data_IF_696342360359
#
_entry.id   IF_696342360359
#
_cell.length_a   1.000
_cell.length_b   1.000
_cell.length_c   1.000
_cell.angle_alpha   90.00
_cell.angle_beta   90.00
_cell.angle_gamma   90.00
#
_symmetry.space_group_name_H-M   'P 1'
#
loop_
_entity.id
_entity.type
_entity.pdbx_description
1 polymer ?
#
# COMPACT_ATOMS: atom_id res chain seq x y z
N UNK A 1 -21.53 -7.68 40.51
CA UNK A 1 -19.95 -6.50 40.33
C UNK A 1 -19.09 -6.51 39.38
N UNK A 2 -18.51 -7.92 39.56
CA UNK A 2 -16.76 -8.03 39.43
C UNK A 2 -16.57 -8.41 37.76
N UNK A 3 -17.85 -8.67 37.34
CA UNK A 3 -17.91 -8.60 35.61
C UNK A 3 -18.25 -7.55 34.80
N UNK A 4 -18.85 -6.61 35.21
CA UNK A 4 -18.96 -5.32 34.96
C UNK A 4 -17.66 -4.65 34.54
N UNK A 5 -16.46 -4.28 35.47
CA UNK A 5 -15.44 -4.09 35.57
C UNK A 5 -14.56 -4.71 34.84
N UNK A 6 -15.14 -6.16 34.57
CA UNK A 6 -13.62 -6.29 33.59
C UNK A 6 -14.33 -6.21 32.24
N UNK A 7 -15.37 -5.86 31.87
CA UNK A 7 -16.35 -5.40 30.13
C UNK A 7 -15.42 -4.16 30.31
N UNK A 8 -15.46 -3.41 31.24
CA UNK A 8 -15.55 -1.87 31.41
C UNK A 8 -13.66 -1.55 30.88
N UNK A 9 -12.70 -2.22 31.64
CA UNK A 9 -11.42 -2.64 31.40
C UNK A 9 -10.54 -2.61 30.00
N UNK A 10 -11.51 -3.89 29.04
CA UNK A 10 -11.69 -4.44 27.98
C UNK A 10 -11.76 -3.18 27.16
N UNK A 11 -12.79 -2.52 26.88
CA UNK A 11 -12.84 -1.49 26.44
C UNK A 11 -12.02 -0.54 26.54
N UNK A 12 -11.87 -0.13 27.45
CA UNK A 12 -10.59 0.90 27.59
C UNK A 12 -9.48 0.71 26.85
N UNK A 13 -9.03 -0.49 26.98
CA UNK A 13 -7.64 -1.03 26.59
C UNK A 13 -7.84 -0.87 24.94
N UNK A 14 -8.82 -1.03 24.36
CA UNK A 14 -9.18 -1.24 22.89
C UNK A 14 -9.40 0.13 22.49
N UNK A 15 -9.70 1.36 23.36
CA UNK A 15 -9.98 2.93 23.26
C UNK A 15 -8.26 3.49 22.82
N UNK A 16 -7.46 3.00 24.01
CA UNK A 16 -5.95 3.70 23.94
C UNK A 16 -5.31 3.05 22.79
N UNK A 17 -5.67 1.84 22.41
CA UNK A 17 -4.50 0.82 21.82
C UNK A 17 -4.43 1.72 20.02
N UNK A 18 -5.81 2.07 20.05
CA UNK A 18 -6.80 3.04 18.75
C UNK A 18 -5.67 4.64 18.50
N UNK A 19 -5.85 5.28 19.79
CA UNK A 19 -5.39 5.96 20.36
C UNK A 19 -3.71 6.18 19.95
N UNK A 20 -3.00 5.10 20.42
CA UNK A 20 -1.71 4.66 20.43
C UNK A 20 -1.09 4.71 19.11
N UNK A 21 -1.83 3.96 17.92
CA UNK A 21 -1.53 3.93 16.51
C UNK A 21 -1.58 5.66 15.62
N UNK A 22 -2.52 6.52 16.35
CA UNK A 22 -2.63 7.78 15.57
C UNK A 22 -1.31 8.56 16.57
N UNK A 23 -1.16 8.50 17.61
CA UNK A 23 -0.04 9.33 18.48
C UNK A 23 1.64 8.44 17.67
N UNK A 24 2.25 7.34 17.69
CA UNK A 24 3.36 6.45 17.21
C UNK A 24 2.97 7.30 16.06
N UNK A 25 2.14 7.91 14.46
CA UNK A 25 2.36 8.83 13.61
C UNK A 25 3.01 10.21 13.91
N UNK A 26 2.67 10.35 15.10
CA UNK A 26 2.73 11.85 15.95
C UNK A 26 4.03 12.38 15.95
N UNK A 27 4.44 11.07 16.99
CA UNK A 27 5.73 11.30 17.97
C UNK A 27 6.82 11.30 17.40
N UNK A 28 6.96 9.78 15.96
CA UNK A 28 8.24 9.76 15.24
C UNK A 28 8.27 11.22 14.58
N UNK A 29 7.43 11.83 14.21
CA UNK A 29 7.23 13.18 13.09
C UNK A 29 7.54 14.59 14.27
N UNK A 30 7.58 14.15 15.43
CA UNK A 30 8.22 15.88 16.47
C UNK A 30 9.67 15.82 15.71
N UNK A 31 10.24 16.86 15.22
CA UNK A 31 11.37 17.19 15.63
C UNK A 31 11.56 17.68 17.04
N UNK A 32 12.52 16.82 17.25
CA UNK A 32 13.70 17.41 18.69
C UNK A 32 13.72 19.09 18.77
N UNK A 33 13.20 19.56 19.65
CA UNK A 33 13.37 21.08 19.78
C UNK A 33 14.78 21.44 19.87
N UNK A 34 15.71 20.66 19.57
CA UNK A 34 17.21 21.10 19.53
C UNK A 34 17.82 20.97 18.38
N UNK A 35 17.09 21.29 17.11
CA UNK A 35 17.27 20.91 15.42
C UNK A 35 16.45 21.96 14.88
N UNK A 36 16.30 22.95 14.80
CA UNK A 36 15.57 23.85 14.06
C UNK A 36 16.57 24.15 12.93
N UNK A 37 17.00 22.84 11.79
CA UNK A 37 17.96 23.80 10.68
C UNK A 37 17.54 24.76 10.36
N UNK A 38 18.76 25.32 9.72
CA UNK A 38 18.53 26.24 9.12
C UNK A 38 17.71 26.56 7.63
N UNK A 39 16.91 27.34 7.14
CA UNK A 39 16.37 27.22 5.85
C UNK A 39 17.37 26.46 4.81
N UNK A 40 17.58 26.05 4.50
CA UNK A 40 17.90 24.83 3.16
C UNK A 40 17.50 25.47 1.74
N UNK A 41 18.37 25.72 1.38
CA UNK A 41 18.57 26.64 -0.08
C UNK A 41 17.30 25.95 -0.77
N UNK A 42 16.69 27.35 -1.50
CA UNK A 42 14.90 26.47 -2.45
C UNK A 42 15.82 25.53 -3.53
N UNK A 43 15.08 24.45 -3.34
CA UNK A 43 15.05 23.71 -4.24
C UNK A 43 14.50 23.86 -5.72
N UNK A 44 14.69 24.34 -6.74
CA UNK A 44 13.87 24.98 -7.69
C UNK A 44 12.67 23.86 -8.21
N UNK A 45 11.60 23.70 -7.68
CA UNK A 45 11.03 22.67 -7.96
C UNK A 45 9.79 23.61 -8.60
N UNK A 46 9.43 23.33 -9.99
CA UNK A 46 8.09 23.31 -10.52
C UNK A 46 6.92 22.76 -9.85
N UNK A 47 6.10 23.67 -9.61
CA UNK A 47 4.83 23.35 -9.15
C UNK A 47 3.47 23.27 -10.13
N UNK A 48 2.73 21.67 -9.86
CA UNK A 48 1.66 21.17 -10.70
C UNK A 48 0.23 21.80 -10.00
N UNK A 49 -0.11 23.10 -10.19
CA UNK A 49 -1.19 23.34 -9.74
C UNK A 49 -2.38 22.49 -9.87
N UNK A 50 -2.46 21.38 -9.52
CA UNK A 50 -3.84 20.48 -9.45
C UNK A 50 -5.01 20.60 -9.15
N UNK A 51 -6.39 20.40 -9.69
CA UNK A 51 -7.70 19.97 -8.57
C UNK A 51 -7.63 19.64 -7.46
N UNK A 52 -7.40 20.13 -6.32
CA UNK A 52 -8.24 19.39 -5.51
C UNK A 52 -9.49 18.78 -4.72
N UNK A 53 -9.32 17.25 -5.23
CA UNK A 53 -10.39 16.65 -4.68
C UNK A 53 -10.05 15.47 -3.31
N UNK A 54 -9.34 15.95 -2.88
CA UNK A 54 -9.00 15.22 -1.36
C UNK A 54 -10.32 15.07 -0.60
N UNK A 55 -10.65 14.22 0.34
CA UNK A 55 -11.75 14.33 1.46
C UNK A 55 -10.36 14.48 2.67
N UNK A 56 -10.73 15.98 3.20
CA UNK A 56 -9.83 16.61 3.93
C UNK A 56 -9.33 15.55 5.58
N UNK A 57 -10.08 14.59 5.41
CA UNK A 57 -10.10 13.45 6.89
C UNK A 57 -9.79 11.98 6.62
N UNK A 58 -8.54 11.37 7.30
CA UNK A 58 -8.17 10.10 7.15
C UNK A 58 -9.49 9.84 7.76
N UNK A 59 -10.33 8.99 7.20
CA UNK A 59 -11.47 7.92 7.61
C UNK A 59 -11.00 6.55 7.86
N UNK A 60 -10.74 6.38 9.19
CA UNK A 60 -10.75 5.09 9.68
C UNK A 60 -12.13 4.66 9.84
N UNK A 61 -12.01 3.49 8.90
CA UNK A 61 -13.29 2.66 8.29
C UNK A 61 -13.04 1.89 9.56
N UNK A 62 -13.84 1.60 10.50
CA UNK A 62 -14.70 0.82 11.50
C UNK A 62 -14.93 -0.54 10.95
N UNK A 63 -14.05 -1.54 12.14
CA UNK A 63 -13.79 -2.89 11.75
C UNK A 63 -14.90 -3.16 11.38
N UNK A 64 -14.94 -3.88 9.80
CA UNK A 64 -16.21 -4.80 9.16
C UNK A 64 -16.64 -6.11 9.92
N UNK A 65 -17.57 -6.08 10.15
CA UNK A 65 -18.33 -6.86 10.86
C UNK A 65 -17.92 -8.08 9.92
N UNK A 66 -17.07 -9.26 10.54
CA UNK A 66 -16.83 -10.65 9.92
C UNK A 66 -17.71 -11.23 9.41
N UNK A 67 -18.26 -11.23 8.42
CA UNK A 67 -19.56 -11.50 7.60
C UNK A 67 -20.34 -11.37 6.18
N UNK A 68 -19.70 -10.30 5.73
CA UNK A 68 -20.15 -9.81 4.63
C UNK A 68 -19.45 -10.95 3.50
N UNK A 69 -20.81 -11.42 3.07
CA UNK A 69 -20.03 -12.55 2.08
C UNK A 69 -20.54 -11.93 1.05
N UNK A 70 -21.02 -11.19 0.08
CA UNK A 70 -21.71 -10.39 -0.93
C UNK A 70 -20.11 -9.69 -1.53
N UNK A 71 -20.26 -9.76 -3.16
CA UNK A 71 -19.40 -8.79 -3.48
C UNK A 71 -20.05 -7.53 -3.34
N UNK A 72 -19.20 -6.73 -3.15
CA UNK A 72 -18.95 -5.51 -3.16
C UNK A 72 -18.54 -4.74 -4.18
N UNK A 73 -19.04 -3.38 -4.29
CA UNK A 73 -18.13 -2.02 -5.19
C UNK A 73 -18.02 -0.66 -4.70
N UNK A 74 -17.08 0.01 -5.02
CA UNK A 74 -16.89 1.58 -4.95
C UNK A 74 -16.93 2.29 -6.18
N UNK A 75 -17.41 2.93 -5.87
CA UNK A 75 -17.90 4.21 -6.87
C UNK A 75 -17.25 5.19 -6.99
N UNK A 76 -16.85 5.68 -7.89
CA UNK A 76 -16.47 7.14 -8.79
C UNK A 76 -17.26 7.69 -8.22
N UNK A 77 -17.18 8.76 -6.99
CA UNK A 77 -18.13 9.99 -6.81
C UNK A 77 -17.63 11.36 -7.35
N UNK A 78 -15.83 11.48 -6.91
CA UNK A 78 -15.45 12.91 -7.07
C UNK A 78 -14.51 12.45 -8.45
N UNK A 79 -13.57 13.30 -9.25
CA UNK A 79 -12.65 13.60 -9.63
C UNK A 79 -12.67 14.03 -11.23
N UNK A 80 -11.87 14.32 -11.57
CA UNK A 80 -11.38 14.36 -13.13
C UNK A 80 -11.09 13.42 -14.03
N UNK A 81 -11.50 11.62 -13.38
CA UNK A 81 -11.36 10.43 -14.10
C UNK A 81 -12.39 9.72 -13.81
N UNK A 82 -13.16 8.58 -14.34
CA UNK A 82 -13.58 7.53 -13.82
C UNK A 82 -13.75 6.23 -13.67
N UNK A 83 -13.59 5.64 -12.24
CA UNK A 83 -13.23 4.28 -12.44
C UNK A 83 -14.10 3.52 -11.15
N UNK A 84 -14.88 2.41 -11.17
CA UNK A 84 -15.24 2.07 -10.45
C UNK A 84 -14.11 0.58 -9.81
N UNK A 85 -14.72 -0.05 -8.43
CA UNK A 85 -13.74 -0.77 -8.42
C UNK A 85 -15.01 -2.09 -7.86
N UNK A 86 -15.01 -3.63 -8.33
CA UNK A 86 -15.87 -4.24 -8.47
C UNK A 86 -15.25 -5.64 -7.80
N UNK A 87 -15.96 -6.15 -6.79
CA UNK A 87 -15.03 -7.26 -6.24
C UNK A 87 -14.63 -8.70 -6.97
N UNK A 88 -13.52 -9.02 -7.08
CA UNK A 88 -13.12 -10.42 -7.44
C UNK A 88 -12.76 -11.32 -6.96
N UNK A 89 -12.32 -11.10 -5.97
CA UNK A 89 -11.91 -12.06 -4.89
C UNK A 89 -12.03 -11.74 -3.64
N UNK A 90 -12.39 -12.39 -2.82
CA UNK A 90 -12.59 -12.68 -1.40
C UNK A 90 -11.09 -13.70 -0.88
N UNK A 91 -10.34 -12.70 -0.45
CA UNK A 91 -9.24 -13.90 0.53
C UNK A 91 -9.19 -14.33 1.81
N UNK A 92 -8.75 -15.42 2.05
CA UNK A 92 -9.15 -16.22 3.29
C UNK A 92 -8.54 -15.09 4.44
N UNK A 93 -9.16 -14.73 5.49
CA UNK A 93 -9.20 -14.39 6.91
C UNK A 93 -8.60 -15.05 7.69
N UNK A 94 -7.85 -16.40 7.47
CA UNK A 94 -7.57 -17.26 8.27
C UNK A 94 -6.48 -18.10 7.94
N UNK A 95 -5.46 -18.64 8.35
CA UNK A 95 -4.37 -19.99 8.41
C UNK A 95 -3.94 -20.65 9.22
N UNK A 96 -3.69 -22.25 9.09
CA UNK A 96 -3.44 -22.76 9.91
C UNK A 96 -1.92 -23.24 9.74
N UNK A 97 -1.28 -22.66 8.67
CA UNK A 97 -0.05 -23.13 9.09
C UNK A 97 0.98 -21.98 10.43
N UNK A 98 0.59 -21.67 10.93
CA UNK A 98 1.13 -21.18 12.27
C UNK A 98 0.13 -21.53 13.64
N UNK A 99 -0.71 -22.67 13.45
CA UNK A 99 -1.67 -23.19 14.33
C UNK A 99 -0.68 -23.51 16.08
N UNK A 100 0.98 -23.88 15.77
CA UNK A 100 1.67 -24.40 16.78
C UNK A 100 1.88 -22.72 17.79
N UNK A 101 1.51 -21.36 17.18
CA UNK A 101 1.72 -20.44 17.72
C UNK A 101 0.65 -19.85 18.93
N UNK A 102 1.30 -19.79 20.26
CA UNK A 102 0.12 -19.43 21.56
C UNK A 102 -0.68 -18.62 20.86
N UNK A 103 -0.97 -17.99 20.07
CA UNK A 103 -1.74 -16.49 20.02
C UNK A 103 -2.37 -16.37 18.57
N UNK A 104 -3.61 -16.33 18.63
CA UNK A 104 -4.43 -16.79 17.35
C UNK A 104 -4.14 -15.86 16.67
N UNK A 105 -3.99 -14.43 17.11
CA UNK A 105 -4.07 -13.54 15.87
C UNK A 105 -2.75 -13.39 15.13
N UNK A 106 -1.90 -14.48 15.18
CA UNK A 106 -0.41 -14.85 14.18
C UNK A 106 -1.40 -15.53 13.16
N UNK A 107 -2.96 -16.13 13.27
CA UNK A 107 -3.79 -17.10 12.64
C UNK A 107 -4.53 -16.19 11.16
N UNK A 108 -4.37 -14.91 11.55
CA UNK A 108 -5.71 -13.91 11.57
C UNK A 108 -5.14 -13.37 10.18
N UNK A 109 -5.07 -13.66 9.19
CA UNK A 109 -5.52 -13.12 7.60
C UNK A 109 -6.28 -11.65 7.61
N UNK A 110 -6.25 -10.55 8.14
CA UNK A 110 -7.03 -9.15 8.08
C UNK A 110 -6.42 -8.35 8.17
N UNK A 111 -5.23 -8.45 8.15
CA UNK A 111 -4.24 -6.77 7.56
C UNK A 111 -3.12 -7.26 6.21
N UNK A 112 -3.96 -6.92 4.91
CA UNK A 112 -2.78 -6.92 4.51
C UNK A 112 -2.47 -5.60 3.95
N UNK A 113 -1.07 -5.48 3.48
CA UNK A 113 -0.50 -4.57 3.21
C UNK A 113 0.18 -4.31 1.69
N UNK A 114 0.22 -4.89 1.00
CA UNK A 114 0.17 -4.91 -0.23
C UNK A 114 0.18 -5.69 -1.42
N UNK A 115 -0.11 -5.78 -2.64
CA UNK A 115 -0.42 -6.56 -3.56
C UNK A 115 0.92 -6.35 -4.85
N UNK A 116 1.15 -7.59 -5.29
CA UNK A 116 1.66 -8.01 -6.97
C UNK A 116 0.94 -9.11 -7.59
N UNK A 117 0.54 -8.48 -8.82
CA UNK A 117 0.00 -9.37 -10.02
C UNK A 117 1.55 -9.69 -10.65
N UNK A 118 1.35 -11.24 -11.04
CA UNK A 118 2.58 -11.12 -11.67
C UNK A 118 2.11 -12.66 -12.59
N UNK A 119 1.83 -12.81 -13.83
CA UNK A 119 1.28 -13.87 -14.23
C UNK A 119 -0.07 -14.49 -13.71
N UNK A 120 -0.27 -15.23 -13.94
CA UNK A 120 -1.40 -15.97 -12.51
C UNK A 120 -1.77 -15.84 -11.16
N UNK A 121 -0.48 -15.25 -10.56
CA UNK A 121 -0.22 -15.16 -9.25
C UNK A 121 -1.16 -13.66 -8.84
N UNK A 122 -1.13 -13.65 -7.88
CA UNK A 122 -1.02 -12.69 -6.70
C UNK A 122 -0.21 -13.28 -5.16
N UNK A 123 0.91 -12.26 -5.24
CA UNK A 123 1.21 -11.77 -4.00
C UNK A 123 1.20 -10.61 -2.80
N UNK A 124 0.74 -10.91 -1.75
CA UNK A 124 -0.12 -10.29 -1.32
C UNK A 124 0.80 -10.55 0.50
N UNK A 125 1.20 -9.39 0.56
CA UNK A 125 1.98 -9.45 2.03
C UNK A 125 1.17 -8.64 3.12
N UNK A 126 1.39 -9.47 4.09
CA UNK A 126 0.41 -9.65 5.26
C UNK A 126 1.55 -9.01 6.48
N UNK A 127 0.76 -8.01 7.36
CA UNK A 127 1.58 -8.30 8.86
C UNK A 127 0.53 -8.39 9.76
N UNK A 128 1.23 -9.00 11.20
CA UNK A 128 0.43 -9.21 12.00
C UNK A 128 -0.29 -7.88 12.67
N UNK A 129 -1.60 -8.13 13.19
CA UNK A 129 -2.21 -7.43 13.84
C UNK A 129 -1.43 -6.09 14.74
N UNK A 130 -2.01 -5.36 14.92
CA UNK A 130 -1.44 -3.90 15.72
C UNK A 130 -0.28 -3.03 15.49
N UNK A 131 -0.10 -2.82 14.12
CA UNK A 131 0.95 -2.02 13.25
C UNK A 131 2.68 -2.79 13.77
N UNK A 132 2.37 -3.93 13.64
CA UNK A 132 3.42 -5.23 13.49
C UNK A 132 4.45 -4.48 12.70
N UNK A 133 5.15 -4.79 12.66
CA UNK A 133 7.16 -4.78 11.60
C UNK A 133 6.74 -6.14 11.44
N UNK A 134 6.23 -6.99 11.21
CA UNK A 134 6.45 -8.77 11.32
C UNK A 134 5.31 -9.09 10.38
N UNK A 135 5.88 -9.98 9.48
CA UNK A 135 4.88 -10.51 8.87
C UNK A 135 4.76 -11.80 7.63
N UNK A 136 4.16 -12.05 6.80
CA UNK A 136 4.50 -13.02 5.75
C UNK A 136 3.57 -12.52 4.49
N UNK A 137 4.41 -13.39 3.11
CA UNK A 137 3.27 -13.28 2.47
C UNK A 137 2.80 -14.58 1.86
N UNK A 138 1.53 -14.27 0.77
CA UNK A 138 0.56 -15.35 0.76
C UNK A 138 0.71 -15.10 -0.91
N UNK A 139 1.07 -16.15 -1.55
CA UNK A 139 1.17 -16.34 -3.22
C UNK A 139 -0.39 -16.69 -3.23
N UNK A 140 -1.37 -16.15 -3.81
CA UNK A 140 -2.40 -17.35 -4.89
C UNK A 140 -2.47 -17.25 -6.06
N UNK A 141 -2.57 -18.30 -6.12
CA UNK A 141 -3.13 -18.92 -7.95
C UNK A 141 -4.25 -18.08 -8.63
N UNK A 142 -4.62 -17.17 -8.98
CA UNK A 142 -5.52 -16.45 -9.10
C UNK A 142 -6.84 -17.58 -10.38
N UNK A 143 -5.82 -18.13 -10.63
CA UNK A 143 -6.51 -19.44 -12.19
C UNK A 143 -7.12 -20.27 -11.23
N UNK A 144 -6.45 -21.15 -10.03
CA UNK A 144 -7.29 -21.90 -9.14
C UNK A 144 -8.25 -21.56 -8.33
N UNK A 145 -7.61 -20.64 -8.09
CA UNK A 145 -9.24 -19.96 -7.11
C UNK A 145 -10.50 -19.77 -7.51
N UNK A 146 -10.14 -19.26 -8.99
CA UNK A 146 -10.86 -19.07 -10.22
C UNK A 146 -12.17 -20.60 -10.36
N UNK A 147 -11.15 -21.57 -10.14
CA UNK A 147 -11.45 -22.95 -10.51
C UNK A 147 -12.41 -23.59 -9.55
N UNK A 148 -12.09 -22.85 -8.40
CA UNK A 148 -12.87 -23.32 -7.32
C UNK A 148 -14.11 -22.49 -6.81
N UNK A 149 -14.37 -21.26 -7.57
CA UNK A 149 -15.34 -20.63 -7.66
C UNK A 149 -15.35 -19.54 -6.14
N UNK A 150 -13.97 -19.05 -6.12
CA UNK A 150 -13.84 -17.67 -5.48
C UNK A 150 -14.00 -16.44 -5.92
N UNK A 151 -14.69 -16.66 -7.54
CA UNK A 151 -15.10 -15.45 -8.04
C UNK A 151 -16.64 -15.48 -7.78
N UNK A 152 -17.39 -16.15 -7.83
CA UNK A 152 -18.57 -16.76 -7.90
C UNK A 152 -19.19 -16.08 -6.33
N UNK A 153 -20.49 -15.22 -6.25
CA UNK A 153 -21.25 -15.35 -5.38
C UNK A 153 -21.55 -16.34 -4.22
N UNK A 154 -21.60 -16.31 -2.80
CA UNK A 154 -22.24 -17.28 -2.36
C UNK A 154 -20.93 -18.72 -1.79
N UNK A 155 -20.34 -18.64 -3.06
CA UNK A 155 -18.41 -19.74 -2.51
C UNK A 155 -17.38 -18.72 -2.21
N UNK A 156 -17.41 -17.86 -2.17
CA UNK A 156 -16.68 -16.67 -1.66
C UNK A 156 -16.43 -16.71 -0.22
N UNK A 157 -17.50 -16.72 0.09
CA UNK A 157 -17.61 -17.04 2.03
C UNK A 157 -17.20 -18.18 2.23
N UNK A 158 -17.41 -19.26 2.01
CA UNK A 158 -17.27 -20.72 2.49
C UNK A 158 -15.36 -20.89 2.96
N UNK A 159 -14.65 -20.04 1.57
CA UNK A 159 -13.38 -19.89 1.61
C UNK A 159 -13.05 -18.98 2.62
N UNK A 160 -13.24 -18.02 2.23
CA UNK A 160 -13.05 -16.85 3.77
C UNK A 160 -12.99 -17.33 5.17
N UNK A 161 -13.35 -17.89 5.32
CA UNK A 161 -13.27 -19.12 6.77
C UNK A 161 -13.23 -20.35 6.74
N UNK A 162 -12.62 -20.87 5.74
CA UNK A 162 -12.29 -21.81 5.93
C UNK A 162 -10.49 -22.07 6.70
N UNK A 163 -10.77 -23.11 7.71
CA UNK A 163 -9.35 -23.46 8.76
C UNK A 163 -8.21 -24.32 8.28
N UNK A 164 -8.91 -24.94 6.42
CA UNK A 164 -8.15 -25.73 5.88
C UNK A 164 -7.19 -24.98 4.99
N UNK A 165 -5.88 -26.16 4.97
CA UNK A 165 -5.28 -25.41 3.50
C UNK A 165 -6.00 -25.58 2.19
N UNK A 166 -5.98 -24.54 1.69
CA UNK A 166 -6.98 -24.32 0.16
C UNK A 166 -5.51 -24.64 -0.78
N UNK A 167 -5.55 -25.09 -1.38
CA UNK A 167 -5.11 -25.41 -3.13
C UNK A 167 -5.45 -24.72 -3.69
N UNK A 168 -3.72 -23.84 -4.42
CA UNK A 168 -3.72 -22.63 -5.20
C UNK A 168 -3.31 -21.57 -3.80
N UNK A 169 -2.89 -21.81 -2.86
CA UNK A 169 -2.89 -20.98 -2.20
C UNK A 169 -1.64 -21.68 -0.86
N UNK A 170 -0.36 -20.40 -1.64
CA UNK A 170 1.00 -20.97 -0.69
C UNK A 170 1.84 -20.20 0.31
N UNK A 171 1.80 -20.27 1.58
CA UNK A 171 1.94 -19.06 2.46
C UNK A 171 3.20 -19.08 2.95
N UNK A 172 4.07 -18.01 3.26
CA UNK A 172 5.48 -17.76 3.19
C UNK A 172 5.80 -18.69 4.81
N UNK A 173 7.37 -18.17 5.23
CA UNK A 173 7.45 -18.29 6.25
C UNK A 173 7.20 -16.90 6.52
N UNK A 174 7.59 -16.27 8.14
CA UNK A 174 7.57 -15.23 8.86
C UNK A 174 8.60 -14.40 8.81
N UNK A 175 8.49 -13.43 8.70
CA UNK A 175 9.70 -12.44 8.48
C UNK A 175 9.39 -10.63 8.96
N UNK A 176 10.57 -10.22 8.86
CA UNK A 176 10.61 -8.81 8.91
C UNK A 176 10.12 -7.90 7.65
N UNK A 177 8.66 -7.21 7.77
CA UNK A 177 8.31 -6.99 6.70
C UNK A 177 8.52 -5.35 6.65
N UNK A 178 8.96 -4.52 8.02
CA UNK A 178 8.61 -3.17 7.79
C UNK A 178 7.25 -2.98 7.87
N UNK A 179 6.36 -2.42 7.49
CA UNK A 179 5.39 -1.75 7.70
C UNK A 179 4.33 -2.18 6.28
N UNK A 180 4.95 -2.67 5.41
CA UNK A 180 4.71 -3.70 4.11
C UNK A 180 3.71 -3.05 2.95
N UNK A 181 3.73 -1.96 3.10
CA UNK A 181 3.03 -1.18 2.03
C UNK A 181 3.70 -1.37 0.02
N UNK A 182 5.08 -1.73 0.23
CA UNK A 182 5.84 -1.40 -0.86
C UNK A 182 6.35 -2.85 -1.27
N UNK A 183 5.68 -4.01 -1.22
CA UNK A 183 5.76 -5.03 -2.50
C UNK A 183 5.82 -4.57 -3.71
N UNK A 184 6.50 -4.80 -4.94
CA UNK A 184 6.78 -4.52 -5.67
C UNK A 184 7.66 -5.21 -6.90
N UNK A 185 7.44 -5.95 -8.36
CA UNK A 185 7.90 -6.46 -9.02
C UNK A 185 8.59 -5.37 -9.93
N UNK A 186 10.31 -5.70 -10.34
CA UNK A 186 10.58 -5.05 -11.37
C UNK A 186 10.71 -6.15 -12.79
N UNK A 187 9.97 -5.48 -13.77
CA UNK A 187 9.97 -6.27 -14.95
C UNK A 187 11.54 -6.39 -15.54
N UNK A 188 12.23 -5.19 -15.63
CA UNK A 188 13.56 -5.60 -16.15
C UNK A 188 14.36 -7.02 -16.02
N UNK A 189 14.07 -6.97 -14.39
CA UNK A 189 15.36 -8.17 -13.77
C UNK A 189 14.75 -9.30 -13.39
N UNK A 190 13.37 -9.20 -12.98
CA UNK A 190 12.40 -10.05 -12.92
C UNK A 190 12.17 -10.08 -11.50
N UNK A 191 12.55 -9.41 -10.76
CA UNK A 191 13.03 -9.44 -8.82
C UNK A 191 11.65 -8.76 -8.42
N UNK A 192 11.31 -9.27 -7.24
CA UNK A 192 10.77 -8.59 -6.30
C UNK A 192 11.59 -7.91 -5.19
N UNK A 193 10.96 -6.66 -4.66
CA UNK A 193 11.25 -5.97 -3.87
C UNK A 193 9.96 -5.22 -3.00
N UNK A 194 10.89 -5.08 -1.60
CA UNK A 194 10.48 -4.07 -0.68
C UNK A 194 10.85 -3.07 0.21
N UNK A 195 10.12 -2.03 1.14
CA UNK A 195 11.48 -1.27 1.68
C UNK A 195 10.86 -1.97 3.54
N UNK A 196 11.98 -3.01 3.31
CA UNK A 196 12.13 -3.47 4.71
C UNK A 196 11.66 -2.22 6.52
N UNK A 197 12.52 -1.09 5.93
CA UNK A 197 12.82 -0.29 6.81
C UNK A 197 12.62 1.36 5.89
N UNK A 198 11.77 1.96 6.72
CA UNK A 198 11.22 3.41 6.20
C UNK A 198 11.90 4.52 7.05
N UNK A 199 11.89 5.85 6.56
CA UNK A 199 12.23 6.90 7.04
C UNK A 199 13.41 7.15 6.59
N UNK A 200 14.29 7.85 7.70
CA UNK A 200 15.62 8.73 7.08
C UNK A 200 16.77 7.60 6.76
N UNK A 201 16.97 6.59 7.06
CA UNK A 201 17.73 5.40 6.50
C UNK A 201 16.88 4.12 6.10
N UNK A 202 16.57 4.26 5.00
CA UNK A 202 15.57 3.24 4.27
C UNK A 202 16.65 2.30 3.99
N UNK A 203 16.12 1.18 3.94
CA UNK A 203 16.38 -0.37 3.58
C UNK A 203 15.23 -1.02 2.40
N UNK A 204 15.84 -1.33 1.30
CA UNK A 204 15.54 -2.21 0.67
C UNK A 204 15.50 -3.49 0.63
N UNK A 205 14.59 -4.39 0.38
CA UNK A 205 15.16 -5.87 0.74
C UNK A 205 14.34 -6.88 -0.53
N UNK A 206 15.44 -7.28 -1.46
CA UNK A 206 14.87 -8.29 -2.16
C UNK A 206 13.82 -9.44 -1.62
N UNK A 207 12.95 -9.99 -2.54
CA UNK A 207 12.08 -11.20 -2.38
C UNK A 207 12.28 -11.86 -3.13
N UNK A 208 12.36 -13.54 -2.48
CA UNK A 208 12.29 -14.73 -4.09
C UNK A 208 10.84 -14.93 -3.52
N UNK A 209 10.15 -15.21 -4.71
CA UNK A 209 9.22 -15.66 -5.55
C UNK A 209 8.61 -16.81 -5.03
N UNK A 210 9.40 -17.87 -4.94
CA UNK A 210 9.37 -19.31 -4.55
C UNK A 210 9.12 -19.72 -3.22
N UNK A 211 10.06 -19.48 -2.74
CA UNK A 211 10.68 -19.63 -1.26
C UNK A 211 9.58 -18.68 -0.52
N UNK A 212 9.22 -17.58 -0.91
CA UNK A 212 8.17 -16.83 -0.47
C UNK A 212 9.17 -15.78 1.10
N UNK A 213 10.69 -15.48 0.71
CA UNK A 213 11.45 -15.56 1.33
C UNK A 213 12.16 -13.69 1.48
N UNK A 214 12.30 -12.89 2.21
CA UNK A 214 13.11 -12.03 2.14
C UNK A 214 14.47 -12.65 1.94
N UNK A 215 15.76 -12.00 0.86
CA UNK A 215 16.94 -12.08 0.12
C UNK A 215 17.70 -11.11 0.65
N UNK A 216 18.68 -10.52 0.01
CA UNK A 216 19.85 -9.49 0.20
C UNK A 216 18.80 -8.16 0.62
N UNK A 217 19.53 -7.48 1.54
CA UNK A 217 19.11 -5.93 1.98
C UNK A 217 20.03 -5.08 1.13
N UNK A 218 19.65 -3.84 0.83
CA UNK A 218 20.29 -2.90 0.16
C UNK A 218 19.95 -1.61 0.89
N UNK A 219 21.02 -0.66 1.32
CA UNK A 219 21.08 0.30 1.66
C UNK A 219 20.67 1.53 0.79
N UNK A 220 19.22 2.54 0.88
CA UNK A 220 19.28 3.72 0.23
C UNK A 220 19.84 4.93 0.55
N UNK A 221 20.50 5.54 -0.53
CA UNK A 221 20.71 7.02 -0.94
C UNK A 221 19.62 7.43 -1.33
N UNK A 222 19.55 9.08 -1.19
CA UNK A 222 18.40 9.51 -1.85
C UNK A 222 19.64 11.44 -1.74
N UNK A 223 19.68 11.43 -2.73
CA UNK A 223 20.22 12.18 -3.16
C UNK A 223 19.28 13.89 -3.06
N UNK A 224 19.53 14.69 -2.31
CA UNK A 224 18.69 15.40 -1.77
C UNK A 224 19.58 16.44 -0.53
N UNK A 225 18.98 17.82 -0.70
CA UNK A 225 19.83 18.91 0.00
C UNK A 225 19.33 18.62 1.24
N UNK A 226 18.73 17.38 2.07
CA UNK A 226 18.75 17.32 3.07
C UNK A 226 17.71 15.91 3.28
N UNK A 227 17.70 15.32 4.77
CA UNK A 227 17.20 14.05 4.95
C UNK A 227 15.73 13.87 4.66
N UNK A 228 15.98 13.06 3.58
CA UNK A 228 14.43 12.73 2.93
C UNK A 228 13.99 11.32 3.49
N UNK A 229 12.50 11.21 4.22
CA UNK A 229 12.36 9.96 4.43
C UNK A 229 11.37 9.36 2.96
N UNK A 230 12.25 8.10 2.88
CA UNK A 230 11.37 7.63 1.99
C UNK A 230 10.33 6.92 2.66
N UNK A 231 9.11 6.75 1.55
CA UNK A 231 7.97 6.60 2.20
C UNK A 231 7.49 4.89 1.98
N UNK A 232 6.70 4.69 2.32
CA UNK A 232 5.93 3.01 2.60
C UNK A 232 5.69 2.61 1.13
N UNK A 233 5.85 3.12 -0.36
CA UNK A 233 5.34 2.47 -1.02
C UNK A 233 6.67 2.57 -2.16
N UNK A 234 6.76 1.78 -2.85
CA UNK A 234 7.76 1.89 -3.89
C UNK A 234 7.04 0.70 -5.60
N UNK A 235 7.14 1.24 -6.80
CA UNK A 235 7.02 0.57 -7.92
C UNK A 235 8.03 0.44 -8.85
N UNK A 236 8.10 -0.13 -9.85
CA UNK A 236 8.87 0.01 -10.88
C UNK A 236 8.18 0.06 -12.79
N UNK A 237 8.39 1.12 -13.26
CA UNK A 237 8.55 0.57 -14.83
C UNK A 237 9.06 0.03 -15.64
N UNK A 238 8.46 -0.45 -16.60
CA UNK A 238 9.31 -1.37 -17.66
C UNK A 238 10.44 -1.43 -17.98
N UNK A 239 10.78 -0.11 -17.75
CA UNK A 239 12.48 0.39 -17.62
C UNK A 239 13.41 -0.07 -16.26
N UNK A 240 12.79 -0.73 -15.55
CA UNK A 240 13.53 -1.00 -14.06
C UNK A 240 13.67 0.43 -13.83
N UNK A 241 13.22 1.29 -13.48
CA UNK A 241 13.29 2.85 -12.64
C UNK A 241 12.36 2.20 -11.58
N UNK A 242 12.96 2.79 -10.21
CA UNK A 242 12.02 2.70 -9.32
C UNK A 242 11.73 3.95 -8.96
N UNK A 243 10.46 3.71 -8.18
CA UNK A 243 9.88 5.43 -8.03
C UNK A 243 9.13 4.79 -6.68
N UNK A 244 9.05 6.10 -5.97
CA UNK A 244 8.12 6.50 -4.28
C UNK A 244 8.06 7.19 -4.26
N UNK A 245 6.54 7.92 -3.55
CA UNK A 245 6.46 9.13 -3.44
C UNK A 245 6.66 9.75 -2.35
N UNK A 246 6.34 10.77 -1.75
CA UNK A 246 5.77 11.13 -0.27
C UNK A 246 4.63 12.19 -0.31
N UNK A 247 3.76 12.86 0.99
CA UNK A 247 2.98 13.75 0.90
C UNK A 247 3.87 14.67 1.58
N UNK A 248 3.69 16.35 1.38
CA UNK A 248 4.79 17.28 1.92
C UNK A 248 3.75 17.52 3.85
N UNK A 249 4.56 17.00 4.54
CA UNK A 249 3.78 17.42 6.15
C UNK A 249 4.50 18.72 6.87
N UNK A 250 5.69 18.85 6.28
CA UNK A 250 6.54 20.10 7.05
C UNK A 250 8.20 20.25 5.75
N UNK A 251 8.17 21.29 5.84
CA UNK A 251 9.16 22.05 4.69
C UNK A 251 9.09 23.25 3.95
N UNK A 252 9.77 23.05 3.19
CA UNK A 252 9.53 23.82 1.98
C UNK A 252 8.24 24.07 0.82
N UNK A 253 8.01 22.84 0.30
CA UNK A 253 6.76 22.71 -0.42
C UNK A 253 5.88 22.52 0.25
N UNK A 254 4.47 23.15 -0.22
CA UNK A 254 3.19 23.25 0.69
C UNK A 254 2.51 22.02 1.44
N UNK A 255 2.26 21.79 2.56
CA UNK A 255 2.00 20.99 2.72
C UNK A 255 0.38 20.16 2.32
N UNK A 256 0.50 18.51 2.28
CA UNK A 256 -0.31 18.07 1.42
C UNK A 256 0.06 17.83 -0.50
N UNK A 257 1.19 18.75 -0.51
CA UNK A 257 1.68 18.22 -1.84
C UNK A 257 2.46 17.15 -2.00
N UNK A 258 2.49 16.64 -3.13
CA UNK A 258 2.91 15.46 -3.47
C UNK A 258 4.80 15.58 -4.13
N UNK A 259 5.52 14.74 -3.49
CA UNK A 259 6.75 14.93 -4.14
C UNK A 259 7.08 13.06 -4.39
N UNK A 260 7.53 13.12 -6.13
CA UNK A 260 8.25 11.91 -6.77
C UNK A 260 9.23 11.58 -6.67
N UNK A 261 10.08 10.65 -6.11
CA UNK A 261 11.43 10.26 -6.31
C UNK A 261 11.56 8.99 -6.70
N UNK A 262 12.80 9.15 -8.29
CA UNK A 262 12.86 7.94 -9.58
C UNK A 262 14.21 7.60 -9.17
N UNK A 263 14.74 6.46 -9.09
CA UNK A 263 16.00 5.75 -8.51
C UNK A 263 16.17 4.35 -9.67
N UNK A 264 17.35 3.84 -9.09
CA UNK A 264 17.62 2.52 -9.47
C UNK A 264 17.82 1.71 -8.20
N UNK A 265 17.21 0.49 -8.59
CA UNK A 265 17.45 -0.46 -7.33
C UNK A 265 18.34 -1.86 -7.78
N UNK A 266 19.73 -2.16 -7.47
CA UNK A 266 19.99 -2.94 -7.43
C UNK A 266 20.56 -4.04 -6.26
N UNK A 267 21.13 -4.95 -6.45
CA UNK A 267 21.78 -6.01 -5.43
C UNK A 267 22.98 -5.23 -4.60
N UNK A 268 23.63 -4.48 -5.18
CA UNK A 268 24.29 -3.80 -4.15
C UNK A 268 23.98 -2.59 -3.91
N UNK A 269 23.50 -1.48 -4.46
CA UNK A 269 22.87 -0.68 -3.40
C UNK A 269 21.57 0.39 -4.66
N UNK A 270 21.12 1.13 -3.80
CA UNK A 270 19.72 2.14 -3.84
C UNK A 270 19.80 3.01 -4.40
N UNK A 271 19.74 3.93 -5.41
CA UNK A 271 19.96 5.46 -5.30
C UNK A 271 18.37 6.21 -5.90
N UNK A 272 18.12 7.43 -5.29
CA UNK A 272 16.69 7.93 -5.72
C UNK A 272 17.44 9.51 -5.64
N UNK A 273 16.83 10.33 -6.55
CA UNK A 273 16.40 12.13 -6.26
C UNK A 273 14.99 11.98 -6.74
N UNK A 274 14.69 13.38 -5.77
CA UNK A 274 13.71 13.95 -6.53
C UNK A 274 13.65 14.49 -7.67
N UNK A 275 12.06 14.46 -8.86
CA UNK A 275 12.05 14.72 -9.62
C UNK A 275 11.59 16.70 -9.41
N UNK A 276 12.23 17.39 -9.82
CA UNK A 276 12.17 18.63 -9.96
C UNK A 276 10.93 19.20 -9.58
N UNK A 277 9.59 18.70 -9.91
CA UNK A 277 8.37 19.09 -9.70
C UNK A 277 7.43 18.41 -8.39
N UNK A 278 6.60 19.12 -8.30
CA UNK A 278 5.99 19.00 -7.07
C UNK A 278 4.50 19.19 -8.02
N UNK A 279 3.64 18.22 -7.35
CA UNK A 279 2.33 18.14 -7.20
C UNK A 279 1.60 18.58 -6.07
N UNK A 280 0.50 20.08 -6.40
CA UNK A 280 -0.28 20.40 -5.17
C UNK A 280 -0.92 19.84 -4.60
N UNK A 281 -1.93 19.32 -4.78
CA UNK A 281 -2.92 18.09 -3.84
C UNK A 281 -3.07 16.55 -4.10
N UNK A 282 -2.45 15.94 -3.28
CA UNK A 282 -2.24 14.49 -3.34
C UNK A 282 -3.78 14.07 -3.12
N UNK A 283 -3.84 12.77 -3.39
CA UNK A 283 -5.22 12.25 -3.86
C UNK A 283 -5.63 11.61 -2.26
N UNK A 284 -4.90 12.28 -1.32
CA UNK A 284 -5.43 11.62 0.22
C UNK A 284 -4.46 12.51 0.96
N UNK A 285 -4.66 12.13 2.55
CA UNK A 285 -3.46 12.37 3.44
C UNK A 285 -2.89 11.12 3.60
N UNK A 286 -2.76 10.04 3.39
CA UNK A 286 -1.47 8.74 3.98
C UNK A 286 -0.77 8.61 2.41
N UNK A 287 -0.36 7.80 2.06
CA UNK A 287 0.49 7.24 0.81
C UNK A 287 0.17 6.16 1.37
N UNK A 288 -0.44 4.71 0.85
CA UNK A 288 -1.18 3.51 0.66
C UNK A 288 -0.17 3.08 0.39
N UNK A 289 -0.23 2.78 -1.24
CA UNK A 289 0.52 2.65 -2.43
C UNK A 289 1.06 3.15 -3.70
N UNK A 290 1.66 2.34 -4.22
CA UNK A 290 2.44 3.18 -5.70
C UNK A 290 1.80 2.15 -7.01
N UNK A 291 1.47 2.19 -7.73
CA UNK A 291 1.10 1.19 -8.75
C UNK A 291 2.18 2.11 -9.75
N UNK A 292 2.42 0.97 -11.11
CA UNK A 292 2.22 1.31 -12.40
C UNK A 292 1.97 0.50 -13.50
N UNK A 293 1.84 1.33 -14.47
CA UNK A 293 0.54 -0.13 -15.23
C UNK A 293 1.67 0.06 -16.79
N UNK A 294 1.79 -0.79 -17.26
CA UNK A 294 2.40 -0.77 -18.11
C UNK A 294 2.67 -0.88 -19.78
N UNK A 295 0.97 -0.94 -19.61
CA UNK A 295 0.24 -0.81 -20.97
C UNK A 295 -0.13 0.73 -21.13
N UNK A 296 -0.22 1.75 -20.35
CA UNK A 296 -0.67 2.94 -20.71
C UNK A 296 0.92 3.73 -20.41
N UNK A 297 2.04 3.35 -19.41
CA UNK A 297 3.05 4.18 -19.10
C UNK A 297 2.70 5.06 -18.00
N UNK A 298 1.23 4.65 -16.92
CA UNK A 298 1.10 5.80 -15.94
C UNK A 298 1.66 5.03 -14.44
N UNK A 299 1.83 6.21 -13.46
CA UNK A 299 1.65 5.97 -12.18
C UNK A 299 0.36 5.72 -11.91
N UNK A 300 0.36 5.36 -10.44
CA UNK A 300 -1.15 5.26 -9.89
C UNK A 300 -0.35 5.73 -8.06
N UNK A 301 -0.81 6.85 -7.72
CA UNK A 301 -0.37 6.85 -6.36
C UNK A 301 -2.14 6.82 -5.70
N UNK A 302 -2.10 6.03 -4.72
CA UNK A 302 -3.02 5.22 -4.17
C UNK A 302 -3.16 5.66 -3.04
N UNK A 303 -4.06 6.85 -2.22
CA UNK A 303 -4.24 6.64 -0.44
C UNK A 303 -5.70 6.34 -0.24
N UNK A 304 -6.20 6.28 0.87
CA UNK A 304 -7.59 5.94 1.36
C UNK A 304 -8.20 6.90 0.28
N UNK A 305 -9.47 6.03 -0.37
CA UNK A 305 -10.50 6.65 -1.34
C UNK A 305 -9.79 7.37 -2.65
N UNK A 306 -8.98 7.29 -2.56
CA UNK A 306 -8.33 8.01 -3.54
C UNK A 306 -7.32 7.53 -4.12
N UNK A 307 -7.39 7.63 -5.88
CA UNK A 307 -6.03 7.41 -6.55
C UNK A 307 -5.80 8.46 -7.43
N UNK A 308 -4.50 8.97 -7.38
CA UNK A 308 -4.33 9.99 -8.72
C UNK A 308 -3.24 8.66 -9.47
N UNK A 309 -3.19 9.10 -10.90
CA UNK A 309 -2.80 8.73 -12.24
C UNK A 309 -1.63 9.52 -12.75
N UNK A 310 -0.68 8.96 -13.31
CA UNK A 310 0.20 10.42 -13.62
C UNK A 310 1.13 9.78 -15.17
N UNK A 311 0.85 10.28 -16.13
CA UNK A 311 1.88 9.72 -16.77
C UNK A 311 3.78 10.00 -16.75
N UNK A 312 4.23 8.79 -17.03
CA UNK A 312 5.92 8.63 -16.36
C UNK A 312 6.63 9.38 -17.16
N UNK A 313 6.47 9.55 -18.73
CA UNK A 313 7.04 10.46 -19.72
C UNK A 313 7.04 11.48 -19.70
N UNK A 314 5.95 12.40 -18.63
CA UNK A 314 5.96 13.82 -17.87
C UNK A 314 5.99 14.11 -17.15
N UNK A 315 6.90 13.14 -16.52
CA UNK A 315 7.51 13.46 -14.99
C UNK A 315 8.48 14.68 -15.05
N UNK A 316 8.10 15.73 -14.40
CA UNK A 316 9.40 16.85 -14.10
C UNK A 316 9.24 17.90 -15.44
N UNK A 317 7.85 17.59 -16.48
CA UNK A 317 6.93 18.39 -17.18
C UNK A 317 5.75 18.20 -17.13
N UNK A 318 5.42 17.79 -15.89
CA UNK A 318 3.70 17.79 -16.04
C UNK A 318 2.69 19.07 -16.01
N UNK A 319 1.77 19.33 -17.10
CA UNK A 319 0.92 20.00 -16.26
C UNK A 319 -0.60 19.73 -15.76
N UNK A 320 -1.46 20.52 -15.54
CA UNK A 320 -2.45 20.34 -14.72
C UNK A 320 -3.57 19.68 -15.32
N UNK A 321 -3.25 19.67 -16.66
CA UNK A 321 -4.48 18.15 -17.16
C UNK A 321 -3.77 17.01 -17.99
N UNK A 322 -2.60 16.48 -17.07
CA UNK A 322 -1.89 15.32 -17.23
C UNK A 322 -2.36 14.38 -15.89
N UNK A 323 -2.40 15.41 -14.83
CA UNK A 323 -3.30 14.96 -13.08
C UNK A 323 -4.66 14.63 -13.68
N UNK A 324 -5.08 13.17 -13.33
CA UNK A 324 -5.95 12.71 -13.32
C UNK A 324 -6.52 12.22 -11.90
N UNK A 325 -7.52 12.03 -11.22
CA UNK A 325 -7.63 11.84 -10.00
C UNK A 325 -8.63 11.13 -9.71
N UNK A 326 -9.29 10.59 -9.24
CA UNK A 326 -10.71 9.62 -8.36
C UNK A 326 -10.89 9.79 -7.34
N UNK A 327 -11.54 9.83 -6.56
CA UNK A 327 -12.38 9.38 -5.20
C UNK A 327 -13.37 8.86 -5.19
N UNK A 328 -13.21 7.98 -4.45
CA UNK A 328 -14.56 6.67 -4.39
C UNK A 328 -15.54 7.25 -3.43
N UNK A 329 -16.82 6.46 -3.57
CA UNK A 329 -17.63 6.56 -2.12
C UNK A 329 -17.15 5.96 -0.90
N UNK A 330 -16.39 4.68 -0.98
CA UNK A 330 -15.25 4.84 -0.37
C UNK A 330 -15.29 4.91 1.15
N UNK A 331 -15.90 2.94 1.97
CA UNK A 331 -15.66 3.15 3.50
C UNK A 331 -14.66 2.07 3.45
N UNK A 332 -13.40 1.96 2.95
CA UNK A 332 -12.86 1.13 3.01
C UNK A 332 -11.44 1.81 2.52
N UNK A 333 -10.32 0.92 3.35
CA UNK A 333 -9.01 1.09 3.18
C UNK A 333 -8.09 0.67 2.18
N UNK A 334 -7.75 1.18 1.22
CA UNK A 334 -6.65 0.97 0.15
C UNK A 334 -5.80 0.26 0.96
N UNK A 335 -4.97 -1.11 0.56
CA UNK A 335 -3.45 -1.38 1.10
C UNK A 335 -2.51 -1.39 -0.57
N UNK A 336 -3.46 -1.47 -1.17
CA UNK A 336 -2.27 -1.60 -2.56
C UNK A 336 -2.81 -1.88 -4.01
N UNK A 337 -2.38 -1.25 -4.74
CA UNK A 337 -3.02 -1.63 -6.57
C UNK A 337 -1.60 -2.09 -7.04
N UNK A 338 -2.21 -3.01 -8.00
CA UNK A 338 -1.44 -3.91 -9.04
C UNK A 338 -1.91 -3.87 -10.44
N UNK A 339 -1.14 -4.07 -11.32
CA UNK A 339 -1.71 -4.37 -12.90
C UNK A 339 -1.11 -5.32 -13.30
N UNK A 340 -1.86 -6.68 -14.19
CA UNK A 340 -0.89 -7.38 -14.90
C UNK A 340 -1.89 -7.20 -15.93
N UNK A 341 -1.41 -7.18 -17.40
CA UNK A 341 -1.56 -7.06 -18.59
C UNK A 341 -2.54 -5.97 -18.70
N UNK A 342 -2.45 -4.79 -18.55
CA UNK A 342 -3.48 -3.64 -17.80
C UNK A 342 -4.19 -3.63 -17.30
N UNK A 343 -5.00 -4.96 -16.39
CA UNK A 343 -5.60 -4.96 -15.59
C UNK A 343 -5.59 -4.38 -14.45
N UNK A 344 -6.15 -3.63 -13.67
CA UNK A 344 -5.88 -2.89 -12.13
C UNK A 344 -6.61 -4.30 -11.37
N UNK A 345 -6.28 -4.49 -9.88
CA UNK A 345 -6.54 -4.93 -9.07
C UNK A 345 -6.12 -4.06 -7.85
N UNK A 346 -6.99 -3.48 -7.41
CA UNK A 346 -7.15 -2.96 -6.06
C UNK A 346 -7.15 -3.64 -4.93
N UNK A 347 -6.37 -3.96 -3.64
CA UNK A 347 -6.33 -4.41 -2.42
C UNK A 347 -6.96 -3.70 -1.77
N UNK A 348 -7.71 -4.25 -0.35
CA UNK A 348 -8.52 -3.59 0.25
C UNK A 348 -8.58 -4.41 1.37
N UNK A 349 -8.50 -3.76 2.96
CA UNK A 349 -8.36 -4.34 4.14
C UNK A 349 -9.86 -4.79 4.94
N UNK A 350 -9.97 -5.42 6.20
CA UNK A 350 -10.95 -5.38 6.89
C UNK A 350 -11.71 -6.48 6.24
N UNK A 351 -11.33 -8.09 5.50
CA UNK A 351 -11.94 -8.62 4.93
C UNK A 351 -11.68 -8.56 3.67
N UNK A 352 -10.47 -9.24 3.74
CA UNK A 352 -9.34 -8.47 2.09
C UNK A 352 -10.21 -9.29 1.10
N UNK A 353 -9.85 -7.89 0.03
CA UNK A 353 -10.25 -8.66 -1.33
C UNK A 353 -9.70 -8.18 -2.44
N UNK A 354 -9.50 -8.32 -3.58
CA UNK A 354 -8.81 -7.96 -4.80
C UNK A 354 -10.33 -7.84 -5.36
N UNK A 355 -10.44 -6.18 -5.26
CA UNK A 355 -11.28 -5.39 -6.73
C UNK A 355 -10.67 -5.01 -7.66
N UNK A 356 -11.27 -5.54 -8.86
CA UNK A 356 -11.23 -4.79 -10.18
C UNK A 356 -11.41 -4.02 -10.86
N UNK A 357 -10.44 -3.24 -11.35
CA UNK A 357 -10.70 -1.96 -11.32
C UNK A 357 -11.17 -1.80 -13.23
N UNK A 358 -12.61 -0.80 -13.16
CA UNK A 358 -13.22 -0.96 -14.43
C UNK A 358 -12.64 -0.40 -15.58
N UNK A 359 -11.92 1.00 -15.24
CA UNK A 359 -11.24 1.76 -16.34
C UNK A 359 -9.66 2.02 -15.98
N UNK A 360 -9.08 1.20 -15.91
CA UNK A 360 -7.51 1.39 -15.65
C UNK A 360 -7.10 2.88 -16.45
N UNK A 361 -7.58 3.52 -17.37
CA UNK A 361 -7.21 4.79 -17.63
C UNK A 361 -7.92 6.18 -18.00
N UNK A 362 -8.66 5.88 -16.66
CA UNK A 362 -9.48 7.03 -16.40
C UNK A 362 -8.78 8.17 -16.17
#
# INVERSE_FOLDING_TARGET
MRDLVRKFSIVICLVVIGFAAVFYILEFMRPSPKTAQSPQKPQHYQMVNNQDYSRGDYQYIPVYKQGDNFPNALHTIRGNGHSDFITQYFLPTYTSRYSRMNDENHRLMRNPQSVVLHGQYAYVMYTFYGGSNTGFVVRYDLKKLQQLGFNLPGYMSKFRHSKTQLDGIKIGPIFKTGHGQSLAYNPKNKQMWFVKQNGFKPVVQRFDMDTLKPMQEVKVKINSSGPVPMGMVLAFDKRGNAYFYSITHHGIAPRGSVKIYRGQISDKDAQFKLIPQVIRHAPGIVPQSLAYNAQNNNLYLVSNGGIMRLPVSKLGHLKKSDVRTIITDGHREFEGLSFEDGKGMLLVNRGPELMRMTNPNF
#
